data_IF_829670123916
#
_entry.id   IF_829670123916
#
_cell.length_a   1.000
_cell.length_b   1.000
_cell.length_c   1.000
_cell.angle_alpha   90.00
_cell.angle_beta   90.00
_cell.angle_gamma   90.00
#
_symmetry.space_group_name_H-M   'P 1'
#
loop_
_entity.id
_entity.type
_entity.pdbx_description
1 polymer ?
#
# COMPACT_ATOMS: atom_id res chain seq x y z
N UNK A 1 -31.56 1.81 -6.33
CA UNK A 1 -30.63 2.44 -7.20
C UNK A 1 -29.10 1.82 -6.47
N UNK A 2 -28.48 1.03 -7.64
CA UNK A 2 -27.13 0.51 -7.32
C UNK A 2 -26.03 1.07 -6.88
N UNK A 3 -25.97 1.25 -6.15
CA UNK A 3 -24.18 1.54 -5.88
C UNK A 3 -23.81 0.50 -5.27
N UNK A 4 -23.79 -0.57 -5.98
CA UNK A 4 -22.55 -1.75 -5.81
C UNK A 4 -21.25 -1.44 -6.67
N UNK A 5 -21.55 -0.99 -7.77
CA UNK A 5 -19.99 -0.81 -8.33
C UNK A 5 -19.02 -0.38 -7.71
N UNK A 6 -18.95 0.84 -7.32
CA UNK A 6 -17.80 1.38 -5.92
C UNK A 6 -17.71 0.53 -5.04
N UNK A 7 -18.13 -0.15 -4.37
CA UNK A 7 -18.17 -1.39 -3.03
C UNK A 7 -17.12 -2.18 -3.63
N UNK A 8 -17.79 -2.72 -4.66
CA UNK A 8 -16.92 -3.80 -5.59
C UNK A 8 -15.67 -3.72 -6.10
N UNK A 9 -15.63 -2.46 -6.50
CA UNK A 9 -14.12 -2.02 -6.95
C UNK A 9 -12.94 -1.85 -5.61
N UNK A 10 -13.54 -1.09 -4.66
CA UNK A 10 -12.93 -1.25 -3.50
C UNK A 10 -12.71 -2.64 -2.78
N UNK A 11 -13.60 -3.13 -2.77
CA UNK A 11 -13.16 -4.48 -2.51
C UNK A 11 -12.01 -5.06 -3.23
N UNK A 12 -11.84 -5.06 -4.51
CA UNK A 12 -11.08 -5.71 -5.47
C UNK A 12 -9.50 -4.90 -5.51
N UNK A 13 -9.76 -3.81 -4.62
CA UNK A 13 -8.55 -3.04 -4.63
C UNK A 13 -7.81 -2.87 -3.11
N UNK A 14 -8.81 -3.10 -2.10
CA UNK A 14 -9.00 -3.51 -0.75
C UNK A 14 -7.93 -5.14 -0.69
N UNK A 15 -8.59 -6.08 -1.10
CA UNK A 15 -8.18 -7.69 -1.92
C UNK A 15 -6.75 -7.57 -2.51
N UNK A 16 -5.46 -8.32 -1.76
CA UNK A 16 -4.15 -8.05 -2.30
C UNK A 16 -3.88 -9.37 -2.43
N UNK A 17 -4.70 -10.49 -2.15
CA UNK A 17 -4.48 -11.72 -1.88
C UNK A 17 -4.90 -12.78 -3.25
N UNK A 18 -6.51 -12.37 -3.54
CA UNK A 18 -7.24 -13.12 -4.43
C UNK A 18 -6.40 -12.81 -5.90
N UNK A 19 -5.91 -13.48 -7.15
CA UNK A 19 -5.22 -14.08 -8.27
C UNK A 19 -6.69 -13.02 -9.04
N UNK A 20 -5.85 -11.87 -10.25
CA UNK A 20 -6.65 -11.66 -10.97
C UNK A 20 -6.15 -11.84 -12.43
N UNK A 21 -6.73 -11.17 -13.62
CA UNK A 21 -5.85 -11.60 -14.88
C UNK A 21 -4.78 -10.02 -14.71
N UNK A 22 -4.01 -10.38 -15.36
CA UNK A 22 -2.25 -9.77 -15.56
C UNK A 22 -2.49 -8.72 -16.21
N UNK A 23 -3.53 -8.66 -17.17
CA UNK A 23 -4.05 -7.70 -18.76
C UNK A 23 -4.71 -6.46 -17.25
N UNK A 24 -5.48 -6.92 -16.26
CA UNK A 24 -6.46 -5.99 -15.45
C UNK A 24 -5.83 -5.31 -14.38
N UNK A 25 -4.68 -6.09 -14.06
CA UNK A 25 -3.68 -5.70 -12.47
C UNK A 25 -3.15 -4.68 -13.25
N UNK A 26 -2.31 -4.93 -13.88
CA UNK A 26 -1.66 -3.79 -14.86
C UNK A 26 -2.24 -2.42 -14.83
N UNK A 27 -3.93 -1.79 -15.64
CA UNK A 27 -4.68 -1.15 -15.89
C UNK A 27 -4.89 -0.61 -14.51
N UNK A 28 -5.47 -1.75 -13.58
CA UNK A 28 -5.85 -0.90 -11.94
C UNK A 28 -4.64 -0.23 -11.59
N UNK A 29 -3.35 -0.48 -11.31
CA UNK A 29 -2.01 0.03 -11.24
C UNK A 29 -1.98 1.69 -11.96
N UNK A 30 -1.84 1.05 -13.26
CA UNK A 30 -1.99 2.72 -14.16
C UNK A 30 -2.72 3.44 -13.79
N UNK A 31 -4.03 3.26 -13.13
CA UNK A 31 -5.22 4.18 -13.16
C UNK A 31 -4.95 4.57 -11.81
N UNK A 32 -4.49 4.00 -10.56
CA UNK A 32 -3.67 3.99 -9.33
C UNK A 32 -3.16 5.28 -9.19
N UNK A 33 -1.96 4.91 -10.29
CA UNK A 33 -0.72 6.17 -9.97
C UNK A 33 -1.12 7.25 -10.67
N UNK A 34 -2.13 7.37 -11.61
CA UNK A 34 -2.70 8.80 -12.01
C UNK A 34 -4.11 9.07 -11.08
N UNK A 35 -3.66 8.94 -9.84
CA UNK A 35 -4.86 9.05 -8.62
C UNK A 35 -6.33 9.14 -9.08
N UNK A 36 -6.68 7.99 -10.20
CA UNK A 36 -7.98 8.14 -11.10
C UNK A 36 -9.03 7.53 -10.01
N UNK A 37 -8.75 6.96 -8.71
CA UNK A 37 -10.33 6.38 -8.02
C UNK A 37 -9.72 7.10 -6.67
N UNK A 38 -10.71 8.73 -6.14
CA UNK A 38 -10.55 8.68 -4.94
C UNK A 38 -10.86 8.28 -3.65
N UNK A 39 -11.51 6.99 -3.56
CA UNK A 39 -12.20 6.37 -2.44
C UNK A 39 -11.18 5.53 -2.04
N UNK A 40 -9.83 4.99 -3.02
CA UNK A 40 -8.54 4.60 -2.63
C UNK A 40 -7.92 4.77 -1.51
N UNK A 41 -7.53 4.65 -0.64
CA UNK A 41 -6.47 5.12 0.91
C UNK A 41 -5.56 4.15 0.50
N UNK A 42 -4.37 4.37 -0.15
CA UNK A 42 -3.43 3.88 0.17
C UNK A 42 -2.45 3.43 1.72
N UNK A 43 -2.94 4.72 2.29
CA UNK A 43 -2.23 3.97 4.09
C UNK A 43 -3.53 2.79 4.38
N UNK A 44 -4.27 3.04 4.30
CA UNK A 44 -5.14 1.93 4.95
C UNK A 44 -4.80 0.30 4.25
N UNK A 45 -4.74 0.26 2.43
CA UNK A 45 -4.73 -0.64 2.00
C UNK A 45 -2.99 -1.44 1.70
N UNK A 46 -2.58 -0.45 1.42
CA UNK A 46 -0.67 -0.89 1.33
C UNK A 46 0.11 -0.71 2.50
N UNK A 47 -0.09 0.12 3.26
CA UNK A 47 0.67 0.51 4.15
C UNK A 47 0.87 -0.98 5.20
N UNK A 48 0.08 -1.24 5.39
CA UNK A 48 -0.17 -2.35 6.51
C UNK A 48 0.56 -3.60 6.32
N UNK A 49 0.34 -3.78 4.74
CA UNK A 49 1.14 -4.95 3.66
C UNK A 49 2.52 -4.74 3.92
N UNK A 50 2.81 -3.12 3.36
CA UNK A 50 4.44 -3.05 3.79
C UNK A 50 5.02 -2.92 4.69
N UNK A 51 4.25 -2.44 5.71
CA UNK A 51 4.93 -2.69 7.22
C UNK A 51 5.05 -3.80 7.86
N UNK A 52 4.08 -5.14 7.60
CA UNK A 52 4.12 -6.49 7.58
C UNK A 52 5.84 -7.00 6.71
N UNK A 53 5.63 -6.68 5.63
CA UNK A 53 7.36 -6.86 4.50
C UNK A 53 8.64 -6.40 5.63
N UNK A 54 8.55 -5.03 6.30
CA UNK A 54 9.45 -4.74 7.24
C UNK A 54 9.79 -5.46 8.58
N UNK A 55 8.84 -6.49 8.50
CA UNK A 55 8.55 -6.74 9.90
C UNK A 55 8.29 -6.20 10.98
N UNK A 56 7.90 -4.97 10.78
CA UNK A 56 6.78 -4.31 11.67
C UNK A 56 5.34 -4.50 12.22
N UNK A 57 5.11 -4.83 13.10
CA UNK A 57 3.47 -4.51 13.52
C UNK A 57 2.62 -2.90 13.46
N UNK A 58 1.68 -2.95 12.68
CA UNK A 58 1.07 -2.09 12.41
C UNK A 58 0.39 -0.97 13.81
N UNK A 59 -0.11 -2.03 15.00
CA UNK A 59 0.12 -0.89 16.24
C UNK A 59 0.94 -0.60 17.18
N UNK A 60 1.61 -1.09 16.76
CA UNK A 60 3.31 -0.67 16.86
C UNK A 60 3.78 0.53 16.51
N UNK A 61 3.64 0.48 15.21
CA UNK A 61 3.92 1.93 14.88
C UNK A 61 2.92 3.31 14.31
N UNK A 62 1.76 2.42 14.87
CA UNK A 62 0.64 3.05 14.59
C UNK A 62 0.33 4.18 16.00
N UNK A 63 1.56 4.15 16.79
CA UNK A 63 1.70 4.44 17.92
C UNK A 63 3.11 5.75 18.06
N UNK A 64 3.46 5.56 17.15
CA UNK A 64 4.94 6.66 17.29
C UNK A 64 4.28 7.88 16.46
N UNK A 65 5.17 8.94 17.29
CA UNK A 65 5.12 10.11 16.26
C UNK A 65 5.08 10.71 14.96
N UNK A 66 5.85 9.86 14.09
CA UNK A 66 5.89 9.51 12.86
C UNK A 66 4.74 9.32 11.93
N UNK A 67 3.70 8.72 12.48
CA UNK A 67 2.89 8.01 12.03
C UNK A 67 1.48 9.03 11.19
N UNK A 68 1.60 10.06 11.85
CA UNK A 68 0.38 10.70 10.87
C UNK A 68 1.33 11.39 9.18
N UNK A 69 2.39 11.33 9.35
CA UNK A 69 3.65 11.56 8.40
C UNK A 69 3.28 10.82 7.34
N UNK A 70 3.80 9.48 8.01
CA UNK A 70 3.60 8.05 7.06
C UNK A 70 2.94 7.86 6.35
N UNK A 71 1.55 7.81 6.78
CA UNK A 71 0.29 8.04 5.92
C UNK A 71 0.30 8.89 5.39
N UNK A 72 -0.09 9.97 5.31
CA UNK A 72 0.64 11.42 4.49
C UNK A 72 1.33 10.83 3.44
N UNK A 73 2.54 10.48 3.13
CA UNK A 73 3.50 10.37 2.57
C UNK A 73 2.83 8.87 1.04
N UNK A 74 2.14 7.78 2.30
CA UNK A 74 1.64 6.73 1.43
C UNK A 74 0.45 7.29 0.91
N UNK A 75 -0.45 8.14 1.76
CA UNK A 75 -1.55 8.59 0.15
C UNK A 75 -1.49 9.46 -0.07
N UNK A 76 -0.29 10.27 -0.56
CA UNK A 76 0.29 10.90 -2.02
C UNK A 76 1.25 10.22 -3.05
N UNK A 77 1.32 9.29 -2.78
CA UNK A 77 2.50 8.36 -2.95
C UNK A 77 2.32 8.34 -4.55
N UNK A 78 2.91 8.94 -5.58
CA UNK A 78 2.94 8.96 -6.90
C UNK A 78 2.85 7.51 -7.99
N UNK A 79 3.26 6.63 -6.77
CA UNK A 79 3.85 5.08 -7.51
C UNK A 79 3.09 4.00 -6.79
N UNK A 80 1.51 4.75 -6.50
CA UNK A 80 0.66 3.75 -5.51
C UNK A 80 0.28 2.69 -6.05
N UNK A 81 0.06 3.03 -7.46
CA UNK A 81 -0.19 1.51 -8.42
C UNK A 81 0.65 0.71 -8.52
N UNK A 82 2.27 0.84 -8.65
CA UNK A 82 2.96 0.28 -8.76
C UNK A 82 3.35 -0.80 -7.27
N UNK A 83 2.98 -0.05 -6.38
CA UNK A 83 2.96 -0.55 -4.54
C UNK A 83 2.03 -1.75 -4.53
N UNK A 84 0.86 -1.47 -5.23
CA UNK A 84 -0.59 -2.36 -5.04
C UNK A 84 -0.13 -3.36 -5.94
N UNK A 85 0.60 -3.12 -7.10
CA UNK A 85 0.96 -4.66 -8.04
C UNK A 85 1.94 -5.52 -7.18
N UNK A 86 3.01 -4.44 -6.73
CA UNK A 86 3.96 -5.29 -5.89
C UNK A 86 3.68 -5.97 -4.69
N UNK A 87 2.85 -5.36 -3.79
CA UNK A 87 2.29 -6.35 -2.43
C UNK A 87 1.27 -7.16 -3.28
N UNK A 88 0.42 -7.61 -4.48
CA UNK A 88 0.19 -8.00 -4.34
C UNK A 88 0.89 -10.17 -5.57
N UNK A 89 2.24 -9.47 -6.01
CA UNK A 89 3.22 -10.09 -6.37
C UNK A 89 4.06 -10.93 -5.05
N UNK A 90 3.65 -10.47 -3.93
CA UNK A 90 4.53 -10.89 -2.66
C UNK A 90 5.77 -10.06 -2.54
N UNK A 91 5.81 -9.07 -3.46
CA UNK A 91 7.05 -8.24 -3.24
C UNK A 91 8.16 -8.86 -2.09
N UNK A 92 9.26 -8.98 -1.84
CA UNK A 92 10.60 -9.00 -0.61
C UNK A 92 10.65 -7.61 -0.36
N UNK A 93 10.94 -7.40 1.01
CA UNK A 93 11.64 -6.37 1.98
C UNK A 93 12.62 -5.00 0.81
N UNK A 94 13.26 -5.82 -0.04
CA UNK A 94 14.38 -5.35 -0.62
C UNK A 94 13.98 -4.64 -1.86
N UNK A 95 13.13 -5.22 -3.05
CA UNK A 95 12.14 -4.91 -3.47
C UNK A 95 11.41 -3.63 -3.36
N UNK A 96 10.68 -3.37 -2.12
CA UNK A 96 10.16 -2.62 -1.42
C UNK A 96 10.63 -1.44 -1.28
N UNK A 97 12.36 -1.41 -0.55
CA UNK A 97 12.92 -0.36 -0.68
C UNK A 97 13.25 0.14 -1.82
N UNK A 98 13.10 0.00 -2.73
CA UNK A 98 13.62 -0.11 -4.01
C UNK A 98 12.85 1.38 -4.64
N UNK A 99 11.21 1.30 -4.11
CA UNK A 99 10.51 2.04 -4.71
C UNK A 99 9.84 3.18 -3.49
N UNK A 100 9.52 2.55 -2.17
CA UNK A 100 8.87 2.87 -1.16
C UNK A 100 9.42 4.47 -0.49
N UNK A 101 8.93 5.51 -0.51
CA UNK A 101 8.95 6.36 0.08
C UNK A 101 9.75 6.26 1.55
N UNK A 102 8.61 5.54 2.02
CA UNK A 102 8.99 5.16 3.49
C UNK A 102 9.98 3.87 4.30
N UNK A 103 10.36 3.65 2.99
CA UNK A 103 11.34 2.64 3.39
C UNK A 103 12.36 2.24 4.48
N UNK A 104 13.27 4.08 4.20
CA UNK A 104 13.94 4.13 5.28
C UNK A 104 13.56 4.77 6.95
N UNK A 105 12.31 5.13 6.65
CA UNK A 105 11.37 5.55 7.93
C UNK A 105 11.30 4.16 8.61
N UNK A 106 10.54 3.38 7.95
CA UNK A 106 10.09 1.69 8.31
C UNK A 106 11.69 1.02 8.88
N UNK A 107 12.76 0.67 8.51
CA UNK A 107 14.30 0.11 8.32
C UNK A 107 14.52 0.67 9.74
N UNK A 108 14.05 2.30 10.40
CA UNK A 108 14.87 3.01 11.33
C UNK A 108 13.54 2.62 12.91
N UNK A 109 12.37 2.31 11.99
CA UNK A 109 11.59 1.89 13.31
C UNK A 109 11.92 0.30 13.90
N UNK A 110 12.31 -0.65 12.46
CA UNK A 110 12.91 -1.94 12.84
C UNK A 110 14.16 -2.19 13.84
N UNK A 111 15.17 -1.07 13.73
CA UNK A 111 16.51 -1.03 14.72
C UNK A 111 15.79 -0.39 15.79
N UNK A 112 15.12 0.04 16.17
CA UNK A 112 14.43 0.75 17.86
C UNK A 112 13.73 -0.27 18.67
N UNK A 113 13.01 -1.32 17.51
CA UNK A 113 12.52 -2.73 18.26
C UNK A 113 13.06 -3.86 18.15
N UNK A 114 14.19 -3.58 18.12
CA UNK A 114 15.21 -4.95 18.17
C UNK A 114 16.04 -4.78 19.16
#
# INVERSE_FOLDING_TARGET
MEQRSPQVYSEILQDLETPLEPAFEREVARHLDQGGYRAFVPADTLMPAMLQRFGLDEASVAAHVSYPSLRGNCNACPVAGYCWRAMRRDADVDECRAFCPNAAAFDRQVAYSS
#
